data_IF_598182871741
#
_entry.id   IF_598182871741
#
_cell.length_a   1.000
_cell.length_b   1.000
_cell.length_c   1.000
_cell.angle_alpha   90.00
_cell.angle_beta   90.00
_cell.angle_gamma   90.00
#
_symmetry.space_group_name_H-M   'P 1'
#
loop_
_entity.id
_entity.type
_entity.pdbx_description
1 polymer ?
#
# COMPACT_ATOMS: atom_id res chain seq x y z
N UNK A 1 -13.89 4.74 -2.42
CA UNK A 1 -12.28 5.53 -2.12
C UNK A 1 -13.11 7.07 -1.32
N UNK A 2 -13.12 7.00 -0.36
CA UNK A 2 -13.63 8.75 0.58
C UNK A 2 -12.11 9.15 0.84
N UNK A 3 -11.45 10.07 0.68
CA UNK A 3 -10.83 10.50 1.24
C UNK A 3 -10.20 11.92 0.30
N UNK A 4 -10.93 12.55 -0.65
CA UNK A 4 -10.71 13.80 -1.57
C UNK A 4 -11.36 14.94 -0.87
N UNK A 5 -10.92 16.10 -1.01
CA UNK A 5 -11.75 17.04 -0.45
C UNK A 5 -12.96 17.65 -1.06
N UNK A 6 -12.93 16.13 -2.11
CA UNK A 6 -13.95 16.90 -3.12
C UNK A 6 -14.01 18.36 -4.24
N UNK A 7 -12.91 18.85 -4.24
CA UNK A 7 -12.52 19.63 -4.93
C UNK A 7 -11.71 18.69 -6.36
N UNK A 8 -11.88 19.60 -7.22
CA UNK A 8 -11.47 19.08 -8.71
C UNK A 8 -10.00 19.55 -8.58
N UNK A 9 -9.19 19.69 -7.95
CA UNK A 9 -7.92 20.33 -7.95
C UNK A 9 -7.78 20.12 -6.81
N UNK A 10 -6.89 18.73 -6.19
CA UNK A 10 -6.59 18.50 -4.39
C UNK A 10 -4.61 18.02 -5.30
N UNK A 11 -3.75 19.59 -4.83
CA UNK A 11 -2.45 19.29 -4.98
C UNK A 11 -2.34 19.55 -3.94
N UNK A 12 -1.11 19.00 -3.38
CA UNK A 12 -0.84 18.89 -2.22
C UNK A 12 0.74 19.27 -2.19
N UNK A 13 1.66 19.28 -0.80
CA UNK A 13 2.93 19.70 -1.19
C UNK A 13 4.01 19.37 -1.84
N UNK A 14 3.50 18.06 -1.97
CA UNK A 14 4.48 16.73 -2.32
C UNK A 14 4.18 17.07 -4.20
N UNK A 15 3.81 17.25 -4.25
CA UNK A 15 3.18 17.82 -5.70
C UNK A 15 3.92 18.76 -6.82
N UNK A 16 4.38 19.95 -5.64
CA UNK A 16 4.80 21.19 -5.88
C UNK A 16 6.19 21.40 -5.46
N UNK A 17 6.66 20.41 -4.56
CA UNK A 17 8.09 20.71 -4.00
C UNK A 17 9.05 20.54 -4.83
N UNK A 18 10.15 20.52 -4.85
CA UNK A 18 11.62 20.65 -5.45
C UNK A 18 11.42 19.50 -5.38
N UNK A 19 11.68 18.43 -6.59
CA UNK A 19 11.73 17.02 -7.14
C UNK A 19 10.34 16.56 -6.73
N UNK A 20 9.42 16.79 -7.02
CA UNK A 20 8.25 16.37 -6.64
C UNK A 20 7.98 15.10 -7.28
N UNK A 21 7.00 14.62 -6.47
CA UNK A 21 6.23 12.98 -6.66
C UNK A 21 5.74 13.14 -8.20
N UNK A 22 5.93 12.22 -9.04
CA UNK A 22 5.76 11.79 -10.24
C UNK A 22 4.66 11.15 -10.61
N UNK A 23 3.73 11.25 -11.52
CA UNK A 23 2.54 10.13 -11.75
C UNK A 23 3.07 9.06 -12.78
N UNK A 24 2.50 7.97 -12.07
CA UNK A 24 2.30 7.06 -13.09
C UNK A 24 0.70 6.68 -13.51
N UNK A 25 0.22 6.97 -14.42
CA UNK A 25 -1.15 6.65 -14.88
C UNK A 25 -1.35 5.53 -15.97
N UNK A 26 -2.22 5.36 -16.15
CA UNK A 26 -3.03 3.99 -17.15
C UNK A 26 -4.02 5.18 -17.85
N UNK A 27 -3.48 4.91 -19.29
CA UNK A 27 -3.92 5.86 -20.68
C UNK A 27 -5.14 5.09 -21.35
N UNK A 28 -6.11 5.30 -21.68
CA UNK A 28 -6.75 4.63 -22.53
C UNK A 28 -7.06 5.81 -23.67
N UNK A 29 -5.99 5.48 -24.55
CA UNK A 29 -6.07 6.39 -25.84
C UNK A 29 -7.23 6.28 -26.83
N UNK A 30 -8.25 5.29 -26.63
CA UNK A 30 -9.39 5.61 -27.21
C UNK A 30 -10.18 6.64 -27.05
N UNK A 31 -10.45 6.27 -25.42
CA UNK A 31 -11.28 6.89 -24.79
C UNK A 31 -11.00 8.59 -23.99
N UNK A 32 -9.24 8.29 -23.88
CA UNK A 32 -8.92 10.05 -23.94
C UNK A 32 -8.83 10.12 -22.38
N UNK A 33 -9.06 8.36 -21.67
CA UNK A 33 -9.60 9.04 -20.19
C UNK A 33 -8.04 8.13 -19.33
N UNK A 34 -7.98 8.49 -17.91
CA UNK A 34 -7.21 7.87 -16.75
C UNK A 34 -7.80 7.27 -16.18
N UNK A 35 -7.49 5.56 -16.08
CA UNK A 35 -8.44 4.53 -15.91
C UNK A 35 -7.62 4.41 -14.26
N UNK A 36 -6.19 4.74 -14.05
CA UNK A 36 -6.11 4.70 -12.84
C UNK A 36 -4.32 4.90 -12.75
N UNK A 37 -3.53 5.01 -11.57
CA UNK A 37 -2.85 5.67 -11.56
C UNK A 37 -2.19 5.31 -9.75
N UNK A 38 -0.72 5.50 -9.98
CA UNK A 38 -0.18 5.77 -8.40
C UNK A 38 0.67 7.15 -8.48
N UNK A 39 1.14 7.71 -7.38
CA UNK A 39 1.88 8.77 -7.40
C UNK A 39 2.96 7.84 -6.74
N UNK A 40 4.24 8.17 -7.13
CA UNK A 40 5.54 7.51 -7.06
C UNK A 40 6.72 8.50 -6.81
N UNK A 41 7.56 8.50 -5.73
CA UNK A 41 9.21 9.01 -5.59
C UNK A 41 10.14 8.07 -5.62
N UNK A 42 10.88 8.27 -6.17
CA UNK A 42 12.25 7.55 -6.32
C UNK A 42 13.21 7.71 -4.56
N UNK A 43 13.35 7.21 -3.83
CA UNK A 43 14.32 7.15 -3.01
C UNK A 43 15.13 7.69 -2.92
N UNK A 44 16.35 7.51 -4.42
CA UNK A 44 17.42 8.50 -4.78
C UNK A 44 16.94 10.26 -4.92
N UNK A 45 15.87 10.48 -4.86
CA UNK A 45 14.92 11.77 -5.29
C UNK A 45 14.40 12.42 -3.99
N UNK A 46 14.60 11.83 -2.70
CA UNK A 46 14.01 11.80 -1.12
C UNK A 46 14.79 12.74 -0.95
N UNK A 47 14.70 14.05 -0.54
CA UNK A 47 15.18 15.04 0.78
C UNK A 47 15.12 14.74 1.96
N UNK A 48 16.25 15.10 2.33
CA UNK A 48 16.08 15.06 3.54
C UNK A 48 16.12 16.51 4.64
N UNK A 49 15.26 17.12 5.59
CA UNK A 49 14.70 18.58 6.43
C UNK A 49 16.71 18.17 7.20
N UNK A 50 16.08 19.97 7.72
CA UNK A 50 17.55 20.22 8.45
C UNK A 50 17.72 19.04 9.66
N UNK A 51 17.01 18.55 10.16
CA UNK A 51 16.52 17.14 11.07
C UNK A 51 17.50 16.17 10.82
N UNK A 52 17.84 15.94 9.23
CA UNK A 52 17.88 14.72 8.88
C UNK A 52 16.69 13.95 8.62
N UNK A 53 15.91 14.16 8.76
CA UNK A 53 14.23 13.14 8.80
C UNK A 53 14.10 13.48 6.67
N UNK A 54 13.88 12.19 6.44
CA UNK A 54 13.46 12.15 4.95
C UNK A 54 11.93 12.83 4.95
N UNK A 55 11.59 13.55 3.94
CA UNK A 55 10.54 14.29 3.26
C UNK A 55 10.08 13.37 2.40
N UNK A 56 9.05 12.75 2.76
CA UNK A 56 8.59 11.66 2.48
C UNK A 56 6.90 11.82 2.60
N UNK A 57 5.90 11.50 1.55
CA UNK A 57 4.27 11.85 2.47
C UNK A 57 4.10 10.74 3.57
N UNK A 58 4.78 10.06 3.75
CA UNK A 58 4.54 8.77 4.46
C UNK A 58 5.26 9.14 6.15
N UNK A 59 6.32 10.13 5.97
CA UNK A 59 6.83 10.48 6.67
C UNK A 59 6.03 10.85 8.38
N UNK A 60 4.99 11.46 8.61
CA UNK A 60 4.04 12.19 9.49
C UNK A 60 3.93 10.75 9.69
N UNK A 61 3.79 9.92 9.73
CA UNK A 61 2.90 8.27 10.42
C UNK A 61 3.97 7.30 10.73
N UNK A 62 5.14 7.79 9.81
CA UNK A 62 6.13 6.79 10.30
C UNK A 62 7.73 7.26 10.89
N UNK A 63 8.38 6.46 11.60
CA UNK A 63 9.39 6.49 11.82
C UNK A 63 11.14 5.41 10.64
N UNK A 64 11.49 5.90 10.43
CA UNK A 64 12.46 5.52 9.46
C UNK A 64 13.86 5.21 9.92
N UNK A 65 14.33 4.08 10.45
CA UNK A 65 15.59 3.69 10.93
C UNK A 65 17.05 3.92 10.24
N UNK A 66 17.93 4.49 10.82
CA UNK A 66 19.22 5.21 9.95
C UNK A 66 19.73 3.84 8.94
N UNK A 67 19.54 2.55 9.03
CA UNK A 67 19.78 1.20 8.28
C UNK A 67 18.55 1.69 6.93
N UNK A 68 17.52 1.71 7.42
CA UNK A 68 16.01 1.87 6.22
C UNK A 68 17.00 2.91 5.13
N UNK A 69 17.30 4.37 6.07
CA UNK A 69 17.61 5.46 4.81
C UNK A 69 18.46 5.21 4.46
N UNK A 70 20.16 4.64 4.98
CA UNK A 70 21.36 4.17 4.14
C UNK A 70 21.30 3.18 3.16
N UNK A 71 21.02 2.13 3.35
CA UNK A 71 20.44 0.86 2.37
C UNK A 71 19.56 0.40 1.65
N UNK A 72 18.51 0.89 2.32
CA UNK A 72 16.99 0.30 1.37
C UNK A 72 16.64 1.67 0.38
N UNK A 73 16.52 2.97 1.43
CA UNK A 73 15.83 4.08 1.18
C UNK A 73 16.16 4.37 -0.60
N UNK A 74 18.05 4.37 -0.86
CA UNK A 74 18.18 5.14 -2.38
C UNK A 74 18.02 3.63 -3.26
N UNK A 75 17.27 2.48 -3.05
CA UNK A 75 16.63 1.53 -3.56
C UNK A 75 15.44 1.15 -4.02
N UNK A 76 14.49 2.33 -2.72
CA UNK A 76 13.08 1.88 -2.81
C UNK A 76 12.51 3.24 -3.86
N UNK A 77 11.03 2.99 -4.21
CA UNK A 77 10.48 4.06 -4.44
C UNK A 77 8.81 4.17 -3.76
N UNK A 78 8.98 5.19 -2.82
CA UNK A 78 7.49 5.39 -2.37
C UNK A 78 6.17 5.26 -3.70
N UNK A 79 5.28 4.71 -3.22
CA UNK A 79 4.35 4.46 -3.80
C UNK A 79 3.04 5.21 -2.93
N UNK A 80 2.04 5.85 -3.35
CA UNK A 80 1.23 6.59 -2.51
C UNK A 80 0.04 6.67 -3.59
N UNK A 81 -1.49 7.39 -3.14
CA UNK A 81 -2.12 7.94 -3.94
C UNK A 81 -2.89 6.37 -5.10
N UNK A 82 -2.60 5.84 -4.74
CA UNK A 82 -3.37 4.54 -5.40
C UNK A 82 -4.81 4.65 -5.59
N UNK A 83 -5.45 4.79 -7.13
CA UNK A 83 -6.42 4.96 -7.39
C UNK A 83 -7.07 3.84 -8.74
N UNK A 84 -8.34 3.84 -8.86
CA UNK A 84 -9.31 3.44 -10.15
C UNK A 84 -9.99 3.65 -10.16
N UNK A 85 -10.25 4.56 -11.16
CA UNK A 85 -11.22 5.73 -11.70
C UNK A 85 -12.81 4.75 -11.29
N UNK A 86 -13.43 5.73 -10.97
CA UNK A 86 -14.86 4.98 -10.37
C UNK A 86 -15.39 4.00 -11.36
N UNK A 87 -15.69 4.60 -12.47
CA UNK A 87 -16.60 3.39 -13.57
C UNK A 87 -16.08 2.43 -13.76
N UNK A 88 -14.94 2.30 -13.44
CA UNK A 88 -13.78 1.07 -13.52
C UNK A 88 -13.77 0.11 -12.36
N UNK A 89 -13.94 0.38 -11.23
CA UNK A 89 -14.06 0.28 -9.76
C UNK A 89 -15.40 -1.39 -9.86
N UNK A 90 -16.05 -1.44 -10.70
CA UNK A 90 -17.08 -2.37 -10.87
C UNK A 90 -16.73 -3.82 -10.07
N UNK A 91 -17.53 -3.68 -8.94
CA UNK A 91 -17.43 -5.07 -8.42
C UNK A 91 -18.42 -6.04 -8.51
N UNK A 92 -18.78 -6.37 -9.87
CA UNK A 92 -19.33 -7.23 -11.25
C UNK A 92 -19.16 -7.01 -12.44
N UNK A 93 -18.31 -8.38 -12.75
CA UNK A 93 -18.12 -8.88 -13.76
C UNK A 93 -17.57 -8.37 -15.23
N UNK A 94 -17.00 -6.81 -15.03
CA UNK A 94 -16.55 -5.76 -15.98
C UNK A 94 -15.38 -6.76 -16.00
N UNK A 95 -14.61 -6.99 -17.12
CA UNK A 95 -13.02 -7.26 -17.68
C UNK A 95 -12.64 -5.91 -17.02
N UNK A 96 -13.01 -4.63 -17.29
CA UNK A 96 -12.34 -3.28 -17.53
C UNK A 96 -11.68 -3.02 -16.34
N UNK A 97 -12.11 -3.37 -14.92
CA UNK A 97 -11.46 -2.63 -13.85
C UNK A 97 -10.57 -3.72 -13.33
N UNK A 98 -10.62 -4.69 -13.47
CA UNK A 98 -9.37 -5.83 -13.85
C UNK A 98 -8.61 -5.75 -14.21
N UNK A 99 -8.69 -5.66 -15.75
CA UNK A 99 -7.67 -4.79 -16.63
C UNK A 99 -6.88 -3.35 -16.06
N UNK A 100 -7.93 -2.55 -15.24
CA UNK A 100 -6.76 -1.44 -14.66
C UNK A 100 -6.01 -1.67 -13.72
N UNK A 101 -6.02 -2.81 -12.89
CA UNK A 101 -5.57 -3.20 -11.67
C UNK A 101 -4.38 -3.57 -12.26
N UNK A 102 -4.50 -4.54 -13.01
CA UNK A 102 -3.41 -5.34 -14.11
C UNK A 102 -2.18 -4.62 -14.46
N UNK A 103 -2.49 -3.88 -15.22
CA UNK A 103 -2.01 -2.60 -16.09
C UNK A 103 -1.33 -1.65 -14.86
N UNK A 104 -1.84 -1.28 -13.79
CA UNK A 104 -1.18 -0.82 -12.90
C UNK A 104 -0.12 -1.22 -12.71
N UNK A 105 0.01 -2.83 -12.48
CA UNK A 105 1.11 -3.66 -11.94
C UNK A 105 2.04 -3.51 -13.52
N UNK A 106 1.91 -4.14 -14.19
CA UNK A 106 2.54 -3.83 -15.54
C UNK A 106 3.19 -2.38 -15.29
N UNK A 107 2.94 -1.19 -14.64
CA UNK A 107 3.30 -0.20 -14.77
C UNK A 107 4.80 -0.47 -13.64
N UNK A 108 4.24 -0.79 -12.71
CA UNK A 108 5.25 -0.95 -11.62
C UNK A 108 6.47 -1.96 -11.79
N UNK A 109 5.99 -2.75 -12.53
CA UNK A 109 7.00 -3.32 -13.48
C UNK A 109 8.23 -2.82 -14.42
N UNK A 110 7.42 -2.03 -15.14
CA UNK A 110 8.22 -1.55 -15.64
C UNK A 110 9.17 -0.30 -15.52
N UNK A 111 8.63 0.10 -13.98
CA UNK A 111 9.22 1.09 -13.39
C UNK A 111 10.56 0.41 -12.82
N UNK A 112 10.65 -0.62 -12.47
CA UNK A 112 11.79 -1.72 -12.18
C UNK A 112 12.75 -1.91 -13.38
N UNK A 113 12.16 -2.48 -14.26
CA UNK A 113 13.22 -1.89 -15.72
C UNK A 113 14.02 -0.93 -15.79
N UNK A 114 12.97 0.12 -16.18
CA UNK A 114 13.49 1.45 -16.82
C UNK A 114 14.46 2.19 -15.39
N UNK A 115 14.62 1.70 -14.11
CA UNK A 115 15.28 1.80 -12.96
C UNK A 115 16.01 0.55 -12.13
N UNK A 116 17.07 -0.41 -12.79
CA UNK A 116 17.51 -1.43 -12.49
C UNK A 116 17.89 -1.98 -11.23
N UNK A 117 17.90 -0.14 -10.22
CA UNK A 117 18.58 0.09 -8.92
C UNK A 117 17.40 -0.20 -7.97
N UNK A 118 16.43 -0.18 -8.15
CA UNK A 118 15.10 -0.45 -7.69
C UNK A 118 14.85 -1.81 -7.25
N UNK A 119 14.79 -1.88 -5.88
CA UNK A 119 14.22 -2.95 -5.75
C UNK A 119 13.75 -3.41 -4.90
N UNK A 120 12.85 -2.12 -3.94
CA UNK A 120 11.72 -2.29 -3.07
C UNK A 120 10.71 -1.44 -3.63
N UNK A 121 9.43 -1.62 -3.40
CA UNK A 121 8.39 -0.74 -3.23
C UNK A 121 8.01 -0.67 -1.51
N UNK A 122 7.50 0.89 -1.16
CA UNK A 122 6.98 1.24 0.08
C UNK A 122 5.99 2.07 -0.08
N UNK A 123 5.14 1.98 0.72
CA UNK A 123 3.79 2.36 0.82
C UNK A 123 2.86 2.40 2.20
N UNK A 124 1.43 3.30 1.93
CA UNK A 124 0.67 3.22 2.92
C UNK A 124 -0.32 2.39 2.45
N UNK A 125 -1.19 1.54 3.39
CA UNK A 125 -2.35 1.14 2.58
C UNK A 125 -3.76 1.96 4.05
N UNK A 126 -4.59 2.40 3.40
CA UNK A 126 -5.34 2.78 4.63
C UNK A 126 -6.59 1.53 4.60
N UNK A 127 -6.85 1.12 5.98
CA UNK A 127 -7.97 0.54 6.03
C UNK A 127 -9.14 1.75 6.73
N UNK A 128 -10.50 1.93 6.01
CA UNK A 128 -11.37 2.30 7.07
C UNK A 128 -12.11 2.19 8.11
N UNK A 129 -12.15 3.08 9.00
CA UNK A 129 -12.97 2.54 10.38
C UNK A 129 -14.42 1.77 10.19
N UNK A 130 -14.74 1.65 9.14
CA UNK A 130 -16.13 1.06 9.06
C UNK A 130 -15.86 -0.62 8.72
N UNK A 131 -14.37 -0.93 8.62
CA UNK A 131 -14.01 -2.28 8.35
C UNK A 131 -14.17 -3.06 9.61
N UNK A 132 -14.53 -4.66 9.53
CA UNK A 132 -14.83 -5.41 10.40
C UNK A 132 -13.72 -5.49 11.42
N UNK A 133 -13.88 -4.81 12.33
CA UNK A 133 -12.59 -4.77 13.25
C UNK A 133 -11.95 -5.84 13.95
N UNK A 134 -12.53 -7.46 13.75
CA UNK A 134 -12.20 -8.58 13.36
C UNK A 134 -11.45 -9.06 12.34
N UNK A 135 -11.97 -8.60 11.57
CA UNK A 135 -11.17 -9.09 10.50
C UNK A 135 -10.28 -8.56 10.11
N UNK A 136 -10.04 -6.38 10.64
CA UNK A 136 -8.80 -5.89 10.65
C UNK A 136 -7.58 -6.33 11.46
N UNK A 137 -8.12 -7.17 12.54
CA UNK A 137 -7.22 -7.59 13.46
C UNK A 137 -6.41 -8.49 12.59
N UNK A 138 -7.08 -10.08 12.13
CA UNK A 138 -7.09 -11.06 11.86
C UNK A 138 -5.85 -10.81 10.80
N UNK A 139 -6.16 -9.64 9.78
CA UNK A 139 -5.17 -9.36 8.75
C UNK A 139 -4.04 -8.52 9.45
N UNK A 140 -4.13 -7.82 10.08
CA UNK A 140 -2.98 -7.74 11.03
C UNK A 140 -2.07 -8.58 11.56
N UNK A 141 -2.89 -9.35 12.32
CA UNK A 141 -1.76 -10.44 12.88
C UNK A 141 -1.45 -11.47 12.08
N UNK A 142 -1.81 -11.94 11.26
CA UNK A 142 -1.42 -12.86 10.03
C UNK A 142 -0.41 -12.18 8.99
N UNK A 143 -0.36 -10.61 9.11
CA UNK A 143 0.65 -10.09 8.29
C UNK A 143 1.74 -10.28 9.15
N UNK A 144 1.83 -9.54 10.66
CA UNK A 144 2.39 -9.88 11.35
C UNK A 144 3.31 -11.35 11.55
N UNK A 145 2.77 -12.09 11.47
CA UNK A 145 3.12 -13.69 11.42
C UNK A 145 3.89 -13.68 10.46
N UNK A 146 3.73 -13.23 9.13
CA UNK A 146 4.10 -13.74 8.38
C UNK A 146 5.12 -13.29 7.33
N UNK A 147 4.97 -11.44 7.59
CA UNK A 147 5.77 -10.70 6.76
C UNK A 147 6.34 -9.40 8.18
N UNK A 148 6.09 -10.11 9.11
CA UNK A 148 6.32 -8.73 9.97
C UNK A 148 7.89 -8.11 9.74
N UNK A 149 8.46 -6.73 9.98
CA UNK A 149 9.65 -6.39 9.91
C UNK A 149 10.15 -6.44 11.18
N UNK A 150 10.87 -7.78 11.30
CA UNK A 150 11.60 -7.97 12.20
C UNK A 150 13.00 -6.78 12.48
N UNK A 151 14.08 -6.54 11.33
CA UNK A 151 14.51 -5.41 11.43
C UNK A 151 14.37 -3.99 12.10
N UNK A 152 12.75 -3.63 12.11
CA UNK A 152 12.35 -2.34 12.82
C UNK A 152 12.62 -1.25 12.06
N UNK A 153 12.50 -1.34 10.58
CA UNK A 153 13.37 -0.59 9.18
C UNK A 153 12.47 0.75 9.58
N UNK A 154 10.79 0.20 9.32
CA UNK A 154 9.98 1.50 9.27
C UNK A 154 8.64 1.33 10.35
N UNK A 155 8.62 2.08 11.29
CA UNK A 155 7.92 1.79 12.75
C UNK A 155 6.84 2.90 12.76
N UNK A 156 5.45 2.76 12.58
CA UNK A 156 4.89 3.26 12.44
C UNK A 156 4.57 4.02 14.27
N UNK A 157 4.76 5.57 13.91
CA UNK A 157 4.57 5.88 15.32
C UNK A 157 3.34 6.14 16.19
N UNK A 158 2.19 5.54 15.41
CA UNK A 158 0.81 5.46 16.21
C UNK A 158 0.54 4.17 15.82
N UNK A 159 1.13 2.83 16.13
CA UNK A 159 0.44 2.00 16.06
C UNK A 159 -0.65 1.11 16.00
N UNK A 160 -1.81 0.53 15.27
CA UNK A 160 -2.64 0.30 15.41
C UNK A 160 -2.41 -1.12 16.35
N UNK A 161 -3.38 -1.32 17.46
CA UNK A 161 -3.68 -2.36 18.39
C UNK A 161 -4.62 -3.09 17.88
N UNK A 162 -4.19 -4.49 17.99
CA UNK A 162 -4.78 -5.82 17.61
C UNK A 162 -5.77 -5.78 18.78
N UNK A 163 -7.18 -5.89 18.72
CA UNK A 163 -7.95 -5.67 20.29
C UNK A 163 -8.63 -6.98 20.19
N UNK A 164 -8.79 -7.77 19.24
CA UNK A 164 -9.15 -9.31 19.67
C UNK A 164 -7.70 -10.35 20.21
N UNK A 165 -8.65 -11.13 21.28
CA UNK A 165 -7.82 -12.09 22.46
C UNK A 165 -6.41 -12.53 21.27
N UNK A 166 -5.48 -12.35 21.95
CA UNK A 166 -3.89 -12.96 21.37
C UNK A 166 -4.00 -14.67 21.02
N UNK A 167 -4.63 -15.45 22.48
CA UNK A 167 -4.50 -16.44 22.74
C UNK A 167 -5.72 -16.90 20.99
N UNK A 168 -6.93 -16.85 21.06
CA UNK A 168 -7.89 -16.98 19.70
C UNK A 168 -7.06 -16.82 18.14
N UNK A 169 -6.39 -15.67 18.46
CA UNK A 169 -5.32 -15.88 16.85
C UNK A 169 -4.33 -16.81 16.93
N UNK A 170 -3.48 -16.86 17.84
CA UNK A 170 -2.56 -18.34 18.07
C UNK A 170 -3.18 -19.23 17.29
N UNK A 171 -4.16 -19.55 17.82
CA UNK A 171 -5.15 -20.92 17.90
C UNK A 171 -5.57 -20.56 16.31
N UNK A 172 -5.98 -20.07 16.07
CA UNK A 172 -6.55 -19.69 14.59
C UNK A 172 -5.70 -19.72 13.64
N UNK A 173 -4.64 -19.11 14.24
CA UNK A 173 -2.86 -19.18 12.74
C UNK A 173 -2.25 -19.80 13.60
N UNK A 174 -2.57 -21.43 13.90
CA UNK A 174 -1.37 -22.56 14.21
C UNK A 174 -0.29 -23.29 12.94
N UNK A 175 -1.29 -22.75 11.56
CA UNK A 175 -0.09 -23.65 11.16
C UNK A 175 1.22 -22.84 11.05
N UNK A 176 2.48 -23.68 10.25
CA UNK A 176 3.32 -22.83 9.79
C UNK A 176 3.53 -22.35 8.67
N UNK A 177 2.89 -22.87 7.84
CA UNK A 177 3.17 -22.64 6.06
C UNK A 177 1.89 -21.57 6.17
N UNK A 178 2.69 -20.51 5.31
CA UNK A 178 2.03 -19.29 4.87
C UNK A 178 0.56 -19.54 3.97
N UNK A 179 0.54 -20.51 2.94
CA UNK A 179 -1.15 -20.98 2.17
C UNK A 179 -1.88 -21.74 2.98
N UNK A 180 -1.66 -22.46 3.79
CA UNK A 180 -2.68 -22.73 5.06
C UNK A 180 -2.88 -21.25 5.61
N UNK A 181 -2.50 -20.69 6.34
CA UNK A 181 -3.21 -19.69 7.12
C UNK A 181 -3.68 -18.56 6.23
N UNK A 182 -3.08 -18.35 5.11
CA UNK A 182 -4.24 -17.13 4.17
C UNK A 182 -5.48 -18.27 3.87
N UNK A 183 -5.68 -19.16 3.69
CA UNK A 183 -6.75 -20.07 3.48
C UNK A 183 -8.19 -20.13 4.51
N UNK A 184 -7.33 -19.80 5.65
CA UNK A 184 -7.84 -19.58 6.79
C UNK A 184 -8.21 -17.88 7.06
N UNK A 185 -7.84 -17.36 6.91
CA UNK A 185 -7.70 -15.48 6.92
C UNK A 185 -9.22 -15.40 6.10
N UNK A 186 -9.02 -16.14 4.83
CA UNK A 186 -9.72 -15.67 3.62
C UNK A 186 -11.38 -16.23 4.50
N UNK A 187 -11.15 -17.44 4.48
CA UNK A 187 -12.45 -17.97 5.16
C UNK A 187 -13.01 -17.11 6.32
N UNK A 188 -12.22 -16.83 7.10
CA UNK A 188 -12.75 -15.80 8.51
C UNK A 188 -13.72 -14.45 8.04
N UNK A 189 -12.81 -14.02 7.06
CA UNK A 189 -12.85 -12.58 6.80
C UNK A 189 -14.24 -12.74 5.80
N UNK A 190 -14.20 -13.34 5.11
CA UNK A 190 -15.60 -13.91 4.39
C UNK A 190 -16.37 -13.98 5.44
N UNK A 191 -16.49 -14.79 6.29
CA UNK A 191 -17.59 -14.93 7.12
C UNK A 191 -18.74 -13.76 8.03
N UNK A 192 -17.55 -12.78 8.45
CA UNK A 192 -17.70 -11.65 8.41
C UNK A 192 -17.98 -10.61 7.79
N UNK A 193 -18.43 -11.19 6.50
CA UNK A 193 -19.47 -10.39 5.51
C UNK A 193 -18.12 -9.71 5.06
N UNK A 194 -16.86 -9.38 5.10
CA UNK A 194 -15.45 -8.78 4.45
C UNK A 194 -15.07 -9.42 3.73
N UNK A 195 -13.60 -8.68 2.60
CA UNK A 195 -13.06 -9.12 2.05
C UNK A 195 -11.86 -8.84 2.57
N UNK A 196 -10.53 -9.31 2.61
CA UNK A 196 -9.34 -8.70 2.03
C UNK A 196 -9.40 -7.55 1.19
N UNK A 197 -8.61 -6.52 1.78
CA UNK A 197 -8.35 -5.69 0.64
C UNK A 197 -7.78 -5.85 -0.52
N UNK A 198 -8.11 -5.44 -1.70
CA UNK A 198 -7.16 -6.00 -2.88
C UNK A 198 -6.18 -5.64 -2.84
N UNK A 199 -5.64 -4.78 -2.49
CA UNK A 199 -4.15 -3.94 -2.65
C UNK A 199 -3.57 -4.92 -1.76
N UNK A 200 -3.98 -5.56 -0.16
CA UNK A 200 -3.38 -6.28 0.75
C UNK A 200 -2.97 -7.25 0.18
N UNK A 201 -4.16 -7.77 -0.45
CA UNK A 201 -4.04 -9.37 -0.94
C UNK A 201 -3.08 -9.76 -2.25
N UNK A 202 -2.85 -8.43 -2.83
CA UNK A 202 -1.75 -8.24 -4.13
C UNK A 202 -0.52 -7.90 -3.55
N UNK A 203 -0.03 -7.59 -2.64
CA UNK A 203 0.82 -7.75 -1.86
C UNK A 203 1.58 -8.83 -1.10
N UNK A 204 0.81 -10.06 -0.90
CA UNK A 204 0.92 -11.61 -0.37
C UNK A 204 1.05 -12.15 -1.58
#
# INVERSE_FOLDING_TARGET
AGGGTGKSMDIDEYDVMPNPYKQLVVWNPEAEEILGGYRYLLGTDVRMDEQGHPILATAHMFDFSQNFLKEYLPQTIELGRSFVTLEYQSTRSDAKGIFALDNLWDGLGALTVLMPNVKYFFGKMTMYPSYNRRGRDMILYFLNKHFGDKDKLVVPKEPLLIETDKEELENLFCESEFKADYRILNREVRSLGCNIPPLVNAYM
#
